data_IF_845310861556
#
_entry.id   IF_845310861556
#
_cell.length_a   1.000
_cell.length_b   1.000
_cell.length_c   1.000
_cell.angle_alpha   90.00
_cell.angle_beta   90.00
_cell.angle_gamma   90.00
#
_symmetry.space_group_name_H-M   'P 1'
#
loop_
_entity.id
_entity.type
_entity.pdbx_description
1 polymer ?
#
# COMPACT_ATOMS: atom_id res chain seq x y z
N UNK A 1 -0.94 -17.33 -11.84
CA UNK A 1 -2.55 -17.89 -12.21
C UNK A 1 -3.09 -16.88 -13.33
N UNK A 2 -3.10 -17.03 -14.43
CA UNK A 2 -3.53 -15.94 -15.64
C UNK A 2 -5.02 -16.14 -16.28
N UNK A 3 -5.83 -15.42 -15.57
CA UNK A 3 -7.13 -15.76 -15.57
C UNK A 3 -7.54 -15.11 -17.21
N UNK A 4 -7.40 -15.85 -18.01
CA UNK A 4 -7.73 -15.56 -19.56
C UNK A 4 -9.21 -15.95 -19.63
N UNK A 5 -10.11 -15.10 -19.44
CA UNK A 5 -11.38 -14.84 -19.49
C UNK A 5 -11.85 -14.42 -20.74
N UNK A 6 -12.06 -15.52 -21.42
CA UNK A 6 -12.35 -15.61 -23.23
C UNK A 6 -13.68 -15.15 -23.21
N UNK A 7 -13.89 -13.86 -23.28
CA UNK A 7 -15.45 -13.03 -23.47
C UNK A 7 -15.59 -13.11 -25.30
N UNK A 8 -16.98 -13.49 -25.64
CA UNK A 8 -17.43 -13.30 -26.84
C UNK A 8 -16.93 -13.12 -27.38
N UNK A 9 -16.33 -12.57 -28.98
CA UNK A 9 -15.76 -11.82 -30.24
C UNK A 9 -16.32 -10.48 -30.23
N UNK A 10 -17.38 -9.55 -29.51
CA UNK A 10 -17.36 -8.36 -29.10
C UNK A 10 -16.95 -7.52 -27.91
N UNK A 11 -16.65 -8.67 -27.00
CA UNK A 11 -16.35 -8.50 -25.84
C UNK A 11 -14.79 -8.05 -25.35
N UNK A 12 -14.96 -7.14 -24.40
CA UNK A 12 -13.54 -6.43 -23.91
C UNK A 12 -12.31 -7.28 -22.97
N UNK A 13 -11.84 -7.48 -23.91
CA UNK A 13 -10.47 -8.38 -23.07
C UNK A 13 -9.91 -7.56 -21.84
N UNK A 14 -9.96 -8.22 -20.58
CA UNK A 14 -9.25 -7.65 -19.41
C UNK A 14 -8.25 -8.77 -18.73
N UNK A 15 -7.24 -8.54 -18.97
CA UNK A 15 -5.65 -8.98 -18.28
C UNK A 15 -5.49 -8.59 -16.89
N UNK A 16 -5.67 -9.35 -15.86
CA UNK A 16 -4.52 -8.62 -14.47
C UNK A 16 -3.65 -8.91 -14.01
N UNK A 17 -2.40 -8.33 -14.14
CA UNK A 17 -1.04 -8.58 -13.57
C UNK A 17 -0.43 -8.19 -11.95
N UNK A 18 -0.23 -9.55 -11.34
CA UNK A 18 0.27 -8.81 -9.66
C UNK A 18 1.55 -9.54 -9.70
N UNK A 19 1.89 -8.65 -8.74
CA UNK A 19 3.80 -9.66 -7.99
C UNK A 19 3.91 -10.76 -7.82
N UNK A 20 3.60 -12.02 -8.78
CA UNK A 20 4.16 -13.23 -8.39
C UNK A 20 5.72 -13.68 -7.93
N UNK A 21 6.51 -13.37 -8.48
CA UNK A 21 7.89 -13.41 -8.10
C UNK A 21 8.81 -11.98 -7.45
N UNK A 22 10.11 -12.08 -8.04
CA UNK A 22 11.07 -11.12 -7.45
C UNK A 22 10.34 -9.42 -8.35
N UNK A 23 10.52 -8.54 -7.71
CA UNK A 23 10.23 -7.27 -8.20
C UNK A 23 10.91 -6.86 -9.17
N UNK A 24 11.89 -7.76 -9.82
CA UNK A 24 12.37 -7.48 -11.22
C UNK A 24 11.88 -8.55 -12.25
N UNK A 25 11.10 -8.90 -12.06
CA UNK A 25 10.44 -10.04 -13.25
C UNK A 25 9.63 -9.51 -13.99
N UNK A 26 9.96 -9.45 -15.34
CA UNK A 26 8.90 -8.92 -16.59
C UNK A 26 8.05 -9.93 -17.34
N UNK A 27 6.58 -9.53 -17.55
CA UNK A 27 5.91 -10.34 -17.80
C UNK A 27 6.08 -9.93 -19.39
N UNK A 28 5.05 -10.76 -20.21
CA UNK A 28 4.61 -10.00 -21.44
C UNK A 28 2.85 -10.24 -21.22
N UNK A 29 2.46 -9.04 -22.52
CA UNK A 29 1.25 -8.88 -22.70
C UNK A 29 1.53 -9.21 -25.01
N UNK A 30 0.69 -9.56 -25.17
CA UNK A 30 0.65 -9.78 -26.36
C UNK A 30 -0.80 -9.49 -26.82
N UNK A 31 -0.66 -8.57 -27.95
CA UNK A 31 -1.74 -7.79 -28.50
C UNK A 31 -2.79 -8.66 -28.82
N UNK A 32 -4.16 -8.93 -28.39
CA UNK A 32 -5.20 -9.63 -28.99
C UNK A 32 -5.73 -9.19 -30.61
N UNK A 33 -6.35 -10.05 -31.75
CA UNK A 33 -6.68 -9.72 -32.75
C UNK A 33 -7.97 -8.60 -32.69
N UNK A 34 -7.92 -7.40 -33.58
CA UNK A 34 -8.75 -6.93 -33.58
C UNK A 34 -9.03 -5.63 -32.83
N UNK A 35 -8.05 -5.88 -31.45
CA UNK A 35 -8.07 -5.07 -30.86
C UNK A 35 -7.74 -3.23 -31.06
N UNK A 36 -8.46 -2.35 -31.27
CA UNK A 36 -8.82 -0.89 -31.29
C UNK A 36 -7.88 0.27 -30.34
N UNK A 37 -8.31 -0.31 -29.48
CA UNK A 37 -7.97 0.58 -28.03
C UNK A 37 -7.34 0.25 -27.45
N UNK A 38 -6.57 0.39 -26.50
CA UNK A 38 -5.72 -0.35 -25.12
C UNK A 38 -5.98 0.33 -23.84
N UNK A 39 -6.68 0.29 -23.02
CA UNK A 39 -7.04 0.85 -21.35
C UNK A 39 -5.82 0.45 -20.81
N UNK A 40 -4.68 0.87 -19.90
CA UNK A 40 -3.69 -0.07 -19.09
C UNK A 40 -3.90 1.26 -17.35
N UNK A 41 -4.70 0.76 -16.31
CA UNK A 41 -4.25 0.59 -15.23
C UNK A 41 -2.86 0.27 -14.94
N UNK A 42 -2.01 1.14 -14.51
CA UNK A 42 -0.76 1.16 -13.67
C UNK A 42 -0.46 1.18 -12.13
N UNK A 43 -0.46 0.61 -11.02
CA UNK A 43 -0.48 0.71 -9.59
C UNK A 43 1.00 0.31 -9.55
N UNK A 44 1.69 1.03 -8.24
CA UNK A 44 2.94 0.52 -7.76
C UNK A 44 2.89 -0.18 -6.49
N UNK A 45 4.06 -0.42 -6.21
CA UNK A 45 4.08 -1.23 -4.73
C UNK A 45 3.80 0.22 -3.42
N UNK A 46 2.63 -0.55 -2.44
CA UNK A 46 2.99 0.30 -1.19
C UNK A 46 4.17 0.36 -0.69
N UNK A 47 4.38 1.49 0.58
CA UNK A 47 5.11 1.09 1.63
C UNK A 47 5.00 0.45 2.72
N UNK A 48 5.75 0.18 3.99
CA UNK A 48 6.06 -0.51 4.80
C UNK A 48 5.34 0.07 6.06
N UNK A 49 4.68 -0.21 7.28
CA UNK A 49 4.65 0.32 8.33
C UNK A 49 5.81 0.32 9.00
N UNK A 50 5.77 1.39 10.00
CA UNK A 50 7.67 1.65 10.43
C UNK A 50 6.81 0.51 12.13
N UNK A 51 7.95 0.35 12.80
CA UNK A 51 7.82 -0.81 14.09
C UNK A 51 7.66 0.51 15.13
N UNK A 52 6.16 -0.27 16.18
CA UNK A 52 6.44 0.95 17.81
C UNK A 52 8.00 0.69 18.40
N UNK A 53 8.25 1.62 19.36
CA UNK A 53 9.32 1.39 20.13
C UNK A 53 9.02 0.18 21.68
N UNK A 54 9.96 -0.22 21.64
CA UNK A 54 10.13 -0.97 22.61
C UNK A 54 11.03 -0.43 23.93
N UNK A 55 10.50 0.34 24.81
CA UNK A 55 11.77 1.00 25.44
C UNK A 55 11.51 0.57 27.23
N UNK A 56 12.75 0.77 27.72
CA UNK A 56 13.06 0.61 29.53
C UNK A 56 11.93 2.06 29.65
N UNK A 57 11.76 1.63 31.20
CA UNK A 57 10.95 2.65 32.25
C UNK A 57 11.82 4.31 32.08
N UNK A 58 10.85 5.37 31.91
CA UNK A 58 11.05 6.24 31.52
C UNK A 58 11.21 7.57 30.45
N UNK A 59 11.54 6.32 29.37
CA UNK A 59 11.09 7.12 28.18
C UNK A 59 9.90 7.40 27.44
N UNK A 60 9.89 7.83 26.74
CA UNK A 60 8.32 8.50 25.83
C UNK A 60 8.30 7.45 25.01
N UNK A 61 7.62 6.59 24.93
CA UNK A 61 7.17 5.43 24.37
C UNK A 61 6.09 5.71 22.87
N UNK A 62 6.38 5.53 22.00
CA UNK A 62 5.65 5.69 20.36
C UNK A 62 5.57 4.53 19.67
N UNK A 63 4.04 5.02 18.98
CA UNK A 63 4.04 4.29 17.87
C UNK A 63 4.40 4.36 16.41
N UNK A 64 4.82 3.14 15.64
CA UNK A 64 5.43 3.58 14.32
C UNK A 64 4.89 3.94 13.44
N UNK A 65 4.99 4.66 12.61
CA UNK A 65 4.45 5.45 11.60
C UNK A 65 3.80 4.26 10.44
N UNK A 66 2.27 4.53 10.01
CA UNK A 66 2.23 4.10 8.80
C UNK A 66 2.87 3.96 7.54
N UNK A 67 2.90 3.08 6.30
CA UNK A 67 3.65 3.41 5.21
C UNK A 67 2.54 4.30 4.41
N UNK A 68 3.19 4.95 3.10
CA UNK A 68 2.12 5.71 2.39
C UNK A 68 1.98 4.31 1.62
N UNK A 69 1.00 5.14 0.31
CA UNK A 69 0.27 4.41 -0.59
C UNK A 69 0.83 4.99 -1.65
N UNK A 70 1.18 4.06 -2.57
CA UNK A 70 1.11 4.52 -4.16
C UNK A 70 0.38 5.16 -4.90
N UNK A 71 1.65 5.44 -5.70
CA UNK A 71 1.13 6.54 -7.06
C UNK A 71 0.22 5.64 -7.83
N UNK A 72 -0.79 5.77 -8.92
CA UNK A 72 -1.17 4.83 -10.21
C UNK A 72 -1.23 5.70 -11.09
N UNK A 73 -1.23 5.35 -12.37
CA UNK A 73 -1.29 6.08 -13.25
C UNK A 73 -2.34 5.09 -14.69
N UNK A 74 -3.45 5.87 -15.25
CA UNK A 74 -4.49 5.10 -16.36
C UNK A 74 -3.84 6.01 -17.87
N UNK A 75 -3.70 5.23 -18.77
CA UNK A 75 -3.48 5.41 -20.24
C UNK A 75 -4.45 4.72 -21.32
N UNK A 76 -4.54 5.76 -22.39
CA UNK A 76 -5.35 4.99 -23.03
C UNK A 76 -5.06 5.16 -24.18
N UNK A 77 -4.77 4.08 -25.25
CA UNK A 77 -4.35 4.27 -26.24
C UNK A 77 -4.74 3.88 -27.31
N UNK A 78 -4.18 3.96 -28.56
CA UNK A 78 -4.89 3.21 -29.88
C UNK A 78 -4.24 1.79 -30.54
N UNK A 79 -4.40 1.17 -30.03
CA UNK A 79 -4.10 -0.36 -30.53
C UNK A 79 -3.28 -0.36 -31.54
N UNK A 80 -3.43 0.39 -33.08
CA UNK A 80 -2.08 0.82 -33.86
C UNK A 80 -1.07 1.02 -33.55
N UNK A 81 -1.65 2.24 -32.80
CA UNK A 81 0.88 2.85 -31.82
C UNK A 81 1.31 1.85 -31.37
N UNK A 82 0.33 0.71 -30.34
CA UNK A 82 1.32 -0.07 -29.77
C UNK A 82 2.09 -0.98 -30.22
N UNK A 83 3.20 -1.93 -30.20
CA UNK A 83 3.46 -3.31 -30.64
C UNK A 83 2.65 -4.30 -30.37
N UNK A 84 2.92 -5.36 -30.85
CA UNK A 84 2.48 -6.25 -31.05
C UNK A 84 2.80 -7.21 -29.25
N UNK A 85 3.42 -6.99 -28.66
CA UNK A 85 3.76 -7.32 -27.15
C UNK A 85 4.41 -5.91 -26.48
N UNK A 86 4.23 -5.79 -25.26
CA UNK A 86 4.52 -5.21 -24.37
C UNK A 86 4.86 -5.36 -22.93
N UNK A 87 5.75 -5.17 -22.09
CA UNK A 87 6.49 -5.75 -21.40
C UNK A 87 5.79 -5.12 -20.07
N UNK A 88 5.72 -6.05 -19.03
CA UNK A 88 4.98 -5.71 -17.88
C UNK A 88 6.31 -5.76 -16.12
N UNK A 89 5.84 -4.95 -15.73
CA UNK A 89 6.86 -5.44 -14.74
C UNK A 89 6.54 -4.63 -13.30
N UNK A 90 5.80 -5.59 -12.23
CA UNK A 90 4.31 -4.96 -11.42
C UNK A 90 5.57 -4.98 -10.44
N UNK A 91 5.51 -3.82 -9.66
CA UNK A 91 5.78 -3.41 -8.71
C UNK A 91 5.69 -4.21 -6.92
N UNK A 92 6.78 -4.70 -5.76
CA UNK A 92 6.15 -5.24 -4.76
C UNK A 92 6.10 -4.22 -3.87
N UNK A 93 5.08 -4.43 -2.88
CA UNK A 93 5.13 -3.84 -1.50
C UNK A 93 6.01 -3.64 -0.51
N UNK A 94 6.27 -2.70 0.13
CA UNK A 94 7.48 -2.49 0.91
C UNK A 94 7.30 -3.57 2.63
N UNK A 95 8.72 -4.46 2.58
CA UNK A 95 8.26 -5.20 4.23
C UNK A 95 8.15 -3.89 5.06
N UNK A 96 7.20 -4.54 5.79
CA UNK A 96 6.87 -3.74 7.62
C UNK A 96 8.44 -3.88 8.22
N UNK A 97 8.52 -2.71 9.25
CA UNK A 97 9.80 -2.95 10.05
C UNK A 97 9.86 -3.46 11.25
N UNK A 98 11.20 -4.38 11.40
CA UNK A 98 10.97 -5.67 12.38
C UNK A 98 10.52 -4.71 14.02
N UNK A 99 9.42 -5.31 14.36
CA UNK A 99 9.25 -5.10 15.65
C UNK A 99 10.57 -5.77 16.93
N UNK A 100 10.79 -4.86 18.41
CA UNK A 100 11.63 -5.73 19.33
C UNK A 100 11.95 -4.69 19.99
N UNK A 101 12.92 -4.67 20.61
CA UNK A 101 13.67 -3.87 20.97
C UNK A 101 14.40 -2.55 20.66
N UNK A 102 14.75 -2.76 19.36
CA UNK A 102 15.23 -1.63 18.26
C UNK A 102 14.35 -1.39 17.16
N UNK A 103 14.27 -0.26 17.13
CA UNK A 103 13.02 0.60 16.15
C UNK A 103 13.63 0.04 14.78
N UNK A 104 12.84 0.12 13.78
CA UNK A 104 13.22 0.09 12.30
C UNK A 104 11.72 0.92 11.41
N UNK A 105 12.46 1.14 10.63
CA UNK A 105 11.46 1.93 9.10
C UNK A 105 11.00 0.73 8.63
N UNK A 106 10.04 0.79 7.90
CA UNK A 106 9.12 -0.16 6.99
C UNK A 106 10.28 -0.12 5.65
N UNK A 107 9.92 -0.80 4.11
CA UNK A 107 10.95 -0.57 3.00
C UNK A 107 10.09 0.34 2.38
N UNK A 108 10.04 0.92 1.41
CA UNK A 108 9.41 1.54 0.56
C UNK A 108 9.08 0.51 -0.56
N UNK A 109 7.64 0.77 -1.40
CA UNK A 109 6.89 0.09 -2.27
C UNK A 109 7.95 0.43 -3.79
N UNK A 110 8.04 -0.63 -4.50
CA UNK A 110 8.74 -0.51 -5.80
C UNK A 110 7.36 -0.36 -7.06
N UNK A 111 8.25 1.06 -7.76
CA UNK A 111 7.73 0.60 -9.39
C UNK A 111 6.70 0.23 -10.22
N UNK A 112 5.66 0.12 -10.25
CA UNK A 112 5.57 -0.29 -11.73
C UNK A 112 5.43 0.16 -12.87
N UNK A 113 5.54 -1.05 -14.15
CA UNK A 113 6.06 -0.36 -15.45
C UNK A 113 5.44 -1.32 -16.49
N UNK A 114 4.97 -0.52 -17.86
CA UNK A 114 4.17 -0.82 -18.50
C UNK A 114 5.86 -0.49 -19.81
N UNK A 115 5.96 -1.11 -20.62
CA UNK A 115 7.31 -0.89 -21.01
C UNK A 115 7.40 -1.66 -23.05
N UNK A 116 7.72 -0.78 -23.86
CA UNK A 116 7.89 -1.73 -25.09
C UNK A 116 9.20 -2.42 -25.16
N UNK A 117 10.10 -2.89 -24.28
CA UNK A 117 11.37 -3.65 -24.40
C UNK A 117 11.14 -3.79 -22.74
N UNK A 118 11.84 -5.39 -22.13
CA UNK A 118 12.11 -5.35 -20.92
C UNK A 118 13.35 -5.14 -20.22
N UNK A 119 13.00 -3.34 -19.83
CA UNK A 119 14.02 -2.85 -19.65
C UNK A 119 13.11 -1.41 -18.86
N UNK A 120 13.86 -1.04 -17.33
CA UNK A 120 13.19 0.22 -17.15
C UNK A 120 14.15 1.06 -16.94
N UNK A 121 15.29 1.06 -17.24
CA UNK A 121 16.35 1.59 -17.70
C UNK A 121 16.15 2.77 -18.66
N UNK A 122 15.62 2.59 -19.64
CA UNK A 122 15.97 3.48 -20.93
C UNK A 122 14.34 4.08 -20.71
N UNK A 123 14.50 5.51 -20.53
CA UNK A 123 12.92 6.16 -20.53
C UNK A 123 12.30 6.47 -21.56
N UNK A 124 12.47 5.90 -22.54
CA UNK A 124 12.04 6.42 -24.35
C UNK A 124 11.03 4.80 -24.10
N UNK A 125 11.43 3.53 -23.29
CA UNK A 125 10.57 3.10 -24.02
C UNK A 125 9.59 2.80 -22.54
N UNK A 126 9.36 3.52 -21.62
CA UNK A 126 8.34 3.00 -21.01
C UNK A 126 7.32 4.22 -21.46
N UNK A 127 6.09 3.05 -21.60
CA UNK A 127 4.68 3.26 -22.14
C UNK A 127 4.00 4.19 -20.79
N UNK A 128 3.67 3.70 -19.83
CA UNK A 128 3.20 4.36 -18.52
C UNK A 128 4.15 3.62 -17.24
N UNK A 129 4.07 4.38 -16.20
CA UNK A 129 4.74 4.19 -14.81
C UNK A 129 4.02 4.66 -14.16
N UNK A 130 3.86 3.74 -12.60
CA UNK A 130 3.12 4.24 -11.06
C UNK A 130 3.78 5.09 -10.68
N UNK A 131 3.47 5.62 -9.50
CA UNK A 131 4.63 6.21 -8.40
C UNK A 131 4.67 5.29 -7.64
N UNK A 132 6.05 5.57 -6.70
CA UNK A 132 6.69 4.48 -5.48
C UNK A 132 6.17 5.77 -4.40
N UNK A 133 5.98 4.21 -3.36
CA UNK A 133 5.49 4.83 -2.27
C UNK A 133 6.55 4.51 -1.03
N UNK A 134 6.77 5.51 -0.56
CA UNK A 134 7.73 5.28 0.59
C UNK A 134 7.26 5.16 2.01
N UNK A 135 7.95 4.01 2.42
CA UNK A 135 7.94 3.60 4.11
C UNK A 135 7.49 4.47 5.17
N UNK A 136 7.34 4.17 5.80
CA UNK A 136 6.44 4.47 7.45
C UNK A 136 8.09 4.56 8.26
N UNK A 137 8.20 5.54 9.19
CA UNK A 137 9.23 5.71 9.94
C UNK A 137 8.64 4.37 11.23
N UNK A 138 10.13 3.84 12.17
CA UNK A 138 9.86 3.41 13.56
C UNK A 138 9.87 4.43 14.54
N UNK A 139 9.51 4.02 15.31
CA UNK A 139 9.43 4.99 16.65
C UNK A 139 10.98 5.06 17.41
N UNK A 140 11.25 6.21 17.35
CA UNK A 140 12.81 5.83 17.57
C UNK A 140 13.11 7.06 19.02
N UNK A 141 13.88 6.39 19.98
CA UNK A 141 14.38 7.38 21.17
C UNK A 141 13.29 8.44 21.26
N UNK A 142 12.38 8.64 21.46
CA UNK A 142 11.39 9.43 22.07
C UNK A 142 11.01 10.29 20.98
N UNK A 143 11.26 9.89 19.76
CA UNK A 143 10.65 10.65 18.12
C UNK A 143 9.05 9.51 18.17
N UNK A 144 8.30 10.40 17.46
CA UNK A 144 7.50 9.82 16.65
C UNK A 144 7.96 8.84 15.24
N UNK A 145 7.04 7.58 14.95
CA UNK A 145 7.15 6.84 13.78
C UNK A 145 6.64 8.28 12.88
N UNK A 146 7.87 8.54 11.80
CA UNK A 146 7.31 8.73 10.80
C UNK A 146 6.03 8.60 9.87
N UNK A 147 4.67 9.42 9.53
CA UNK A 147 4.02 8.71 8.28
C UNK A 147 4.91 8.60 7.03
N UNK A 148 4.70 7.79 5.88
CA UNK A 148 5.02 7.49 4.96
C UNK A 148 5.02 8.58 4.07
N UNK A 149 5.65 8.88 3.22
CA UNK A 149 5.35 10.03 2.02
C UNK A 149 4.47 8.84 1.08
N UNK A 150 3.27 9.96 0.46
CA UNK A 150 2.90 9.86 -0.65
C UNK A 150 3.49 9.30 -2.21
N UNK A 151 3.07 7.88 -2.82
CA UNK A 151 3.84 8.01 -3.60
C UNK A 151 3.56 9.31 -4.74
N UNK A 152 4.71 9.35 -5.17
CA UNK A 152 4.73 10.53 -6.51
C UNK A 152 4.35 10.01 -7.54
N UNK A 153 3.27 11.46 -8.39
CA UNK A 153 3.45 11.02 -9.80
C UNK A 153 4.24 11.17 -11.12
N UNK A 154 3.96 9.88 -11.77
CA UNK A 154 4.60 9.79 -12.93
C UNK A 154 5.15 11.41 -13.70
N UNK A 155 5.74 11.78 -14.16
CA UNK A 155 5.71 13.14 -14.77
C UNK A 155 6.21 12.16 -16.19
N UNK A 156 5.51 12.18 -17.11
CA UNK A 156 5.99 11.59 -18.39
C UNK A 156 7.05 12.53 -18.72
N UNK A 157 8.14 12.33 -19.43
CA UNK A 157 9.12 13.36 -20.10
C UNK A 157 8.78 13.20 -21.30
N UNK A 158 8.77 14.98 -21.83
CA UNK A 158 8.42 14.86 -23.49
C UNK A 158 9.41 13.82 -24.14
N UNK A 159 10.61 13.49 -24.23
CA UNK A 159 11.15 12.42 -24.61
C UNK A 159 10.32 10.81 -24.77
N UNK A 160 9.66 10.58 -24.20
CA UNK A 160 8.45 9.37 -24.22
C UNK A 160 7.21 9.72 -24.68
N UNK A 161 7.50 10.28 -26.10
CA UNK A 161 6.02 11.14 -27.03
C UNK A 161 6.26 10.18 -27.77
N UNK A 162 6.25 9.10 -28.28
CA UNK A 162 6.02 7.94 -29.39
C UNK A 162 4.37 7.46 -29.37
N UNK A 163 3.98 8.08 -27.53
CA UNK A 163 3.34 7.46 -27.96
C UNK A 163 1.79 8.42 -27.42
N UNK A 164 0.81 8.85 -28.46
CA UNK A 164 -0.15 9.65 -28.25
C UNK A 164 -1.53 9.36 -27.99
N UNK A 165 -1.13 8.70 -26.06
CA UNK A 165 -2.43 8.28 -25.47
C UNK A 165 -2.66 9.45 -24.13
N UNK A 166 -3.85 9.07 -23.60
CA UNK A 166 -4.26 9.98 -22.64
C UNK A 166 -3.95 9.49 -21.34
N UNK A 167 -3.13 10.05 -21.11
CA UNK A 167 -2.15 9.76 -19.49
C UNK A 167 -2.42 10.29 -18.33
N UNK A 168 -2.74 9.90 -16.97
CA UNK A 168 -3.78 10.56 -16.16
C UNK A 168 -3.02 9.62 -15.23
N UNK A 169 -2.09 10.29 -14.43
CA UNK A 169 -1.32 10.21 -13.33
C UNK A 169 -2.01 10.96 -11.99
N UNK A 170 -1.77 10.11 -11.27
CA UNK A 170 -2.56 10.35 -9.41
C UNK A 170 -1.91 9.78 -8.56
N UNK A 171 -1.53 11.02 -7.51
CA UNK A 171 -0.95 11.00 -6.64
C UNK A 171 -1.48 9.71 -5.44
N UNK A 172 -0.28 8.96 -4.86
CA UNK A 172 -0.76 8.35 -3.25
C UNK A 172 -1.40 9.23 -2.63
N UNK A 173 -1.84 8.22 -0.98
CA UNK A 173 -2.36 9.08 0.10
C UNK A 173 -0.98 8.74 0.88
N UNK A 174 -0.25 9.56 1.71
CA UNK A 174 0.74 9.81 2.97
C UNK A 174 0.38 8.88 4.05
N UNK A 175 1.38 7.95 4.57
CA UNK A 175 0.81 7.55 6.08
C UNK A 175 0.40 7.88 7.30
N UNK A 176 -0.30 7.60 7.91
CA UNK A 176 -0.04 8.42 9.09
C UNK A 176 1.23 8.54 10.50
N UNK A 177 1.29 9.54 10.77
CA UNK A 177 2.41 9.58 11.91
C UNK A 177 1.93 8.84 13.01
N UNK A 178 2.68 8.00 13.81
CA UNK A 178 3.13 7.87 15.08
C UNK A 178 2.84 8.25 16.36
N UNK A 179 1.66 7.62 17.35
CA UNK A 179 0.97 8.63 18.26
C UNK A 179 1.95 8.98 19.35
N UNK A 180 1.34 9.83 20.04
CA UNK A 180 2.10 10.10 21.65
C UNK A 180 1.23 9.76 22.63
N UNK A 181 -0.06 10.04 22.39
CA UNK A 181 -1.41 10.57 22.93
C UNK A 181 -2.64 9.69 23.01
N UNK A 182 -3.51 8.89 23.82
CA UNK A 182 -4.79 8.19 23.91
C UNK A 182 -5.79 8.65 22.48
N UNK A 183 -5.55 9.43 22.09
CA UNK A 183 -6.69 9.54 20.69
C UNK A 183 -5.72 8.74 19.27
N UNK A 184 -6.42 8.02 18.94
CA UNK A 184 -6.28 7.37 17.71
C UNK A 184 -6.13 8.38 16.37
N UNK A 185 -4.89 8.59 15.87
CA UNK A 185 -4.93 9.23 15.00
C UNK A 185 -4.85 8.40 13.51
N UNK A 186 -6.49 8.63 13.14
CA UNK A 186 -7.26 8.03 12.11
C UNK A 186 -6.85 8.56 10.52
N UNK A 187 -6.54 7.58 9.71
CA UNK A 187 -6.83 8.12 7.87
C UNK A 187 -8.11 7.96 7.80
N UNK A 188 -7.92 9.10 7.40
CA UNK A 188 -9.49 9.21 6.34
C UNK A 188 -9.06 8.68 4.82
N UNK A 189 -10.19 8.12 3.89
CA UNK A 189 -10.28 7.40 2.69
C UNK A 189 -9.86 8.62 1.51
N UNK A 190 -8.91 9.05 1.42
CA UNK A 190 -9.20 10.32 -0.08
C UNK A 190 -8.68 9.84 -1.19
N UNK A 191 -8.47 8.66 -2.00
CA UNK A 191 -8.41 8.33 -3.00
C UNK A 191 -8.50 6.64 -3.26
N UNK A 192 -8.23 5.96 -4.37
CA UNK A 192 -8.17 4.51 -4.79
C UNK A 192 -7.39 3.77 -3.66
N UNK A 193 -6.10 4.36 -3.53
CA UNK A 193 -5.53 3.84 -2.42
C UNK A 193 -5.07 4.90 -1.22
N UNK A 194 -5.01 3.90 -0.28
CA UNK A 194 -4.62 4.59 1.58
C UNK A 194 -3.43 4.59 1.55
N UNK A 195 -2.69 5.38 2.41
CA UNK A 195 -1.51 5.09 3.06
C UNK A 195 -1.99 4.03 4.98
N UNK A 196 -1.22 3.67 5.20
CA UNK A 196 -1.59 2.76 6.15
C UNK A 196 -1.58 3.64 7.70
N UNK A 197 -2.41 3.17 8.12
CA UNK A 197 -2.72 4.43 9.75
C UNK A 197 -1.88 3.62 10.67
N UNK A 198 -1.74 4.66 11.60
CA UNK A 198 -0.12 4.86 12.68
C UNK A 198 -0.21 3.65 14.02
N UNK A 199 0.41 2.81 14.74
CA UNK A 199 0.57 2.45 15.47
C UNK A 199 0.16 3.23 16.58
N UNK A 200 -0.50 2.86 17.77
CA UNK A 200 -0.31 3.57 19.35
C UNK A 200 0.90 4.09 19.72
N UNK A 201 0.63 5.10 20.52
CA UNK A 201 1.59 5.34 21.37
C UNK A 201 1.01 4.70 22.95
N UNK A 202 2.02 5.18 23.82
CA UNK A 202 1.74 4.43 25.16
C UNK A 202 1.85 5.87 26.22
N UNK A 203 0.68 6.01 26.63
CA UNK A 203 -0.24 6.95 28.11
C UNK A 203 0.40 6.37 29.13
N UNK A 204 -0.66 6.88 30.04
CA UNK A 204 -0.75 5.59 31.22
C UNK A 204 -1.41 3.98 31.19
N UNK A 205 -1.77 3.67 30.11
CA UNK A 205 -2.74 2.38 30.04
C UNK A 205 -2.53 2.62 28.46
N UNK A 206 -2.26 1.11 27.91
CA UNK A 206 -2.50 0.55 26.72
C UNK A 206 -3.63 1.39 25.99
N UNK A 207 -3.12 1.45 24.36
CA UNK A 207 -4.01 2.57 23.81
C UNK A 207 -4.51 1.65 22.57
N UNK A 208 -5.60 2.16 21.44
CA UNK A 208 -5.82 1.65 20.40
C UNK A 208 -4.98 1.88 19.47
N UNK A 209 -4.50 0.86 18.23
CA UNK A 209 -4.38 1.76 17.30
C UNK A 209 -4.75 2.52 16.17
N UNK A 210 -4.36 3.40 15.32
CA UNK A 210 -4.89 4.43 14.31
C UNK A 210 -5.69 3.18 13.09
N UNK A 211 -7.15 3.85 13.01
CA UNK A 211 -7.85 3.01 12.12
C UNK A 211 -7.82 3.91 10.63
N UNK A 212 -8.68 2.95 9.76
CA UNK A 212 -8.64 3.99 8.66
C UNK A 212 -10.31 3.69 8.04
N UNK A 213 -10.49 5.21 8.09
CA UNK A 213 -11.99 5.70 8.54
C UNK A 213 -12.56 5.79 6.74
N UNK A 214 -13.86 4.39 6.76
CA UNK A 214 -14.64 4.50 5.32
C UNK A 214 -15.55 6.12 5.56
N UNK A 215 -15.64 6.19 3.95
CA UNK A 215 -16.58 6.63 3.78
C UNK A 215 -17.43 6.29 2.95
N UNK A 216 -18.79 6.82 3.23
CA UNK A 216 -20.01 6.48 2.36
C UNK A 216 -20.12 4.97 2.19
N UNK A 217 -19.95 4.26 1.13
CA UNK A 217 -20.07 2.52 1.50
C UNK A 217 -18.66 1.76 1.22
N UNK A 218 -17.65 2.55 1.71
CA UNK A 218 -16.41 2.05 2.15
C UNK A 218 -16.73 1.94 3.70
N UNK A 219 -15.73 0.57 3.76
CA UNK A 219 -15.90 -0.39 5.11
C UNK A 219 -14.65 0.98 6.30
N UNK A 220 -14.92 0.82 7.23
CA UNK A 220 -13.90 1.17 8.48
C UNK A 220 -13.24 -0.22 8.44
N UNK A 221 -11.79 0.16 8.25
CA UNK A 221 -10.42 -0.67 8.64
C UNK A 221 -10.30 -0.38 10.45
N UNK A 222 -10.42 -1.08 11.37
CA UNK A 222 -10.41 -0.76 13.06
C UNK A 222 -8.92 -1.20 13.32
N UNK A 223 -8.14 -0.24 13.84
CA UNK A 223 -6.79 -0.45 14.80
C UNK A 223 -7.19 -1.42 15.60
N UNK A 224 -5.44 -1.98 15.42
CA UNK A 224 -5.62 -3.20 16.79
C UNK A 224 -6.29 -2.74 18.73
N UNK A 225 -7.30 -3.19 19.01
CA UNK A 225 -7.67 -2.85 20.27
C UNK A 225 -6.05 -2.41 21.14
N UNK A 226 -6.29 -1.62 22.10
CA UNK A 226 -5.40 -1.60 23.43
C UNK A 226 -5.27 -2.99 23.87
N UNK A 227 -3.64 -3.14 24.45
CA UNK A 227 -3.32 -4.12 25.78
C UNK A 227 -3.35 -3.29 27.01
N UNK A 228 -3.45 -3.99 28.01
CA UNK A 228 -4.22 -4.09 29.61
C UNK A 228 -2.28 -3.11 29.86
N UNK A 229 -2.78 -2.96 31.34
CA UNK A 229 -1.91 -1.44 31.84
C UNK A 229 -0.77 -2.18 32.47
N UNK A 230 0.23 -1.52 33.23
CA UNK A 230 1.34 -1.65 33.83
C UNK A 230 1.20 -3.00 34.73
N UNK A 231 0.02 -3.04 35.53
CA UNK A 231 -0.45 -4.46 36.08
C UNK A 231 -1.30 -5.60 35.77
N UNK A 232 -1.39 -5.43 34.31
CA UNK A 232 -2.18 -6.49 33.59
C UNK A 232 -1.33 -6.47 31.88
N UNK A 233 -1.13 -7.55 32.20
CA UNK A 233 0.04 -8.17 30.89
C UNK A 233 -0.40 -8.32 29.64
N UNK A 234 -2.06 -8.18 29.36
CA UNK A 234 -2.53 -8.04 28.34
C UNK A 234 -1.82 -7.70 27.17
N UNK A 235 -1.71 -8.30 26.17
CA UNK A 235 -1.03 -7.82 24.75
C UNK A 235 -1.48 -7.04 24.09
N UNK A 236 -1.39 -5.85 23.51
CA UNK A 236 -1.87 -4.79 22.70
C UNK A 236 -2.33 -5.85 21.32
N UNK A 237 -3.56 -5.48 20.80
CA UNK A 237 -3.82 -6.24 19.53
C UNK A 237 -3.49 -6.04 18.08
N UNK A 238 -3.50 -6.64 17.10
CA UNK A 238 -2.74 -6.56 15.87
C UNK A 238 -3.81 -5.58 14.99
N UNK A 239 -3.27 -4.73 14.14
CA UNK A 239 -4.14 -4.19 13.32
C UNK A 239 -4.76 -4.80 12.53
N UNK A 240 -5.85 -4.79 11.46
CA UNK A 240 -6.61 -5.30 10.62
C UNK A 240 -5.98 -5.11 9.44
N UNK A 241 -5.98 -6.14 8.84
CA UNK A 241 -5.52 -6.45 7.21
C UNK A 241 -7.00 -6.16 6.64
N UNK A 242 -6.79 -5.29 4.97
CA UNK A 242 -8.02 -5.74 4.22
C UNK A 242 -7.35 -6.32 2.99
N UNK A 243 -8.08 -7.28 3.01
CA UNK A 243 -8.16 -8.45 1.92
C UNK A 243 -9.88 -7.72 1.26
N UNK A 244 -9.37 -7.38 -0.08
CA UNK A 244 -10.13 -7.20 -0.87
C UNK A 244 -10.97 -8.65 -0.89
N UNK A 245 -12.08 -8.41 -0.28
CA UNK A 245 -13.17 -9.32 -0.54
C UNK A 245 -14.27 -9.26 -1.69
N UNK A 246 -14.45 -9.71 -2.60
CA UNK A 246 -15.40 -8.47 -3.43
C UNK A 246 -16.32 -9.44 -2.51
N UNK A 247 -17.47 -8.31 -2.29
CA UNK A 247 -18.52 -8.36 -1.89
C UNK A 247 -19.19 -9.50 -3.01
N UNK A 248 -19.81 -10.71 -2.31
CA UNK A 248 -20.77 -11.59 -3.27
C UNK A 248 -22.16 -10.84 -3.02
N UNK A 249 -22.25 -9.93 -4.07
CA UNK A 249 -23.59 -9.75 -4.05
C UNK A 249 -23.79 -8.94 -5.21
N UNK A 250 -24.42 -9.65 -6.54
CA UNK A 250 -25.69 -9.90 -7.27
C UNK A 250 -25.38 -8.05 -7.87
N UNK A 251 -24.71 -7.21 -8.07
CA UNK A 251 -24.41 -5.90 -8.34
C UNK A 251 -23.47 -5.82 -9.01
N UNK A 252 -23.29 -6.34 -10.46
CA UNK A 252 -22.22 -5.59 -11.15
C UNK A 252 -22.31 -4.40 -11.68
N UNK A 253 -21.85 -3.65 -10.95
CA UNK A 253 -22.20 -1.96 -11.53
C UNK A 253 -20.73 -1.49 -11.07
N UNK A 254 -19.98 -1.48 -12.08
CA UNK A 254 -18.64 -0.94 -12.00
C UNK A 254 -18.09 -0.22 -10.77
N UNK A 255 -17.99 -0.51 -9.76
CA UNK A 255 -18.10 0.20 -8.41
C UNK A 255 -16.40 0.08 -7.70
N UNK A 256 -15.62 1.46 -7.77
CA UNK A 256 -14.94 2.41 -7.23
C UNK A 256 -14.00 0.83 -6.59
N UNK A 257 -13.01 0.78 -7.77
CA UNK A 257 -11.82 -0.08 -7.33
C UNK A 257 -11.11 0.87 -6.48
N UNK A 258 -10.99 0.13 -4.93
CA UNK A 258 -10.92 0.50 -4.19
C UNK A 258 -9.48 -0.42 -2.86
N UNK A 259 -8.42 0.72 -2.73
CA UNK A 259 -7.37 -0.45 -2.08
C UNK A 259 -6.93 0.28 -0.72
N UNK A 260 -7.42 -0.11 0.53
CA UNK A 260 -7.39 -0.14 1.64
C UNK A 260 -6.00 -0.32 2.47
N UNK A 261 -5.12 0.48 2.88
CA UNK A 261 -4.28 0.54 3.87
C UNK A 261 -4.13 -0.22 5.22
N UNK A 262 -3.33 -1.30 6.03
CA UNK A 262 -3.32 -1.75 7.28
C UNK A 262 -3.50 -0.91 8.20
N UNK A 263 -4.09 -1.12 9.18
CA UNK A 263 -4.71 -0.49 10.17
C UNK A 263 -3.40 -0.89 11.47
N UNK A 264 -3.34 0.27 12.43
CA UNK A 264 -2.20 0.53 13.05
C UNK A 264 -2.21 -0.55 14.30
N UNK A 265 -1.56 -0.95 14.85
CA UNK A 265 -0.96 -2.28 15.80
C UNK A 265 -1.56 -1.41 17.20
N UNK A 266 -2.21 -1.80 18.37
CA UNK A 266 -2.96 -1.06 19.84
C UNK A 266 -1.22 -1.25 20.58
N UNK A 267 -0.77 -0.35 21.30
CA UNK A 267 0.17 -0.27 22.24
C UNK A 267 -0.20 -0.96 23.60
N UNK A 268 0.67 -1.55 24.16
CA UNK A 268 0.45 -2.62 25.64
C UNK A 268 1.49 -1.73 26.71
N UNK A 269 1.12 -1.33 28.13
CA UNK A 269 2.03 -1.39 29.10
C UNK A 269 2.66 -1.98 29.84
N UNK A 270 2.07 -3.29 29.74
CA UNK A 270 2.06 -4.21 30.71
C UNK A 270 2.75 -5.87 29.62
N UNK A 271 2.65 -5.88 28.44
CA UNK A 271 2.86 -6.63 27.62
C UNK A 271 3.41 -6.34 26.43
N UNK A 272 3.28 -7.53 25.26
CA UNK A 272 3.64 -6.80 24.27
C UNK A 272 3.52 -5.96 23.09
N UNK A 273 3.21 -5.30 22.71
CA UNK A 273 2.65 -4.41 21.45
C UNK A 273 2.07 -5.14 20.48
N UNK A 274 0.94 -4.56 20.03
CA UNK A 274 0.10 -5.51 18.31
C UNK A 274 1.52 -4.87 17.32
N UNK A 275 1.17 -5.67 16.12
CA UNK A 275 1.43 -5.12 15.06
C UNK A 275 0.51 -4.30 13.94
N UNK A 276 1.06 -3.56 13.28
CA UNK A 276 0.55 -3.10 12.25
C UNK A 276 0.05 -4.43 11.08
N UNK A 277 -1.49 -4.03 10.64
CA UNK A 277 -2.21 -4.65 9.48
C UNK A 277 -1.25 -4.60 8.06
N UNK A 278 -1.32 -5.43 7.69
CA UNK A 278 -1.16 -5.63 6.16
C UNK A 278 -2.08 -4.87 5.04
N UNK A 279 -1.49 -4.25 3.89
CA UNK A 279 -2.15 -3.63 3.16
C UNK A 279 -2.70 -4.30 2.16
N UNK A 280 -3.66 -3.58 1.33
CA UNK A 280 -4.26 -4.05 0.16
C UNK A 280 -3.23 -3.47 -1.12
N UNK A 281 -3.44 -3.81 -2.30
CA UNK A 281 -2.42 -3.37 -3.50
C UNK A 281 -2.75 -2.17 -3.23
N UNK A 282 -1.27 -1.93 -3.46
CA UNK A 282 -0.69 -0.60 -3.63
C UNK A 282 -0.83 0.48 -2.73
N UNK A 283 -1.05 0.12 -1.56
CA UNK A 283 -1.76 0.94 -0.32
C UNK A 283 -0.71 0.22 0.75
N UNK A 284 -0.26 1.13 1.63
CA UNK A 284 0.47 1.55 2.59
C UNK A 284 0.27 0.34 3.66
N UNK A 285 1.48 -0.29 4.72
CA UNK A 285 1.28 -1.26 5.79
C UNK A 285 1.03 -0.33 7.10
N UNK A 286 0.10 -0.54 7.65
CA UNK A 286 -0.03 -0.07 9.25
C UNK A 286 1.31 -0.04 10.23
N UNK A 287 1.66 1.03 10.85
CA UNK A 287 2.71 1.09 12.07
C UNK A 287 2.29 0.12 13.46
N UNK A 288 3.61 -0.12 14.25
CA UNK A 288 3.38 -1.26 15.08
C UNK A 288 3.16 -0.41 16.07
N UNK A 289 2.12 -0.93 17.27
CA UNK A 289 2.21 -0.22 18.71
C UNK A 289 3.49 -0.44 19.08
N UNK A 290 3.55 0.11 20.72
CA UNK A 290 4.55 0.41 21.31
C UNK A 290 4.38 -0.41 22.47
N UNK A 291 5.61 -1.45 23.20
CA UNK A 291 5.23 -1.69 24.05
C UNK A 291 6.12 -1.31 25.14
N UNK A 292 6.05 -1.42 26.82
CA UNK A 292 6.73 -1.28 28.24
C UNK A 292 7.88 -2.35 28.53
N UNK A 293 7.73 -3.32 28.69
CA UNK A 293 8.23 -4.23 29.70
C UNK A 293 8.74 -5.87 28.67
N UNK A 294 7.97 -5.40 26.91
CA UNK A 294 8.05 -6.26 26.03
C UNK A 294 8.71 -5.93 24.66
N UNK A 295 7.92 -5.96 23.83
CA UNK A 295 8.79 -5.54 22.18
C UNK A 295 8.00 -4.35 21.03
N UNK A 296 8.21 -3.83 20.87
CA UNK A 296 7.67 -3.14 19.87
C UNK A 296 6.77 -4.16 19.04
N UNK A 297 5.45 -3.59 18.53
CA UNK A 297 5.07 -4.35 17.13
C UNK A 297 5.70 -4.11 16.08
N UNK A 298 5.55 -5.24 15.35
CA UNK A 298 6.35 -4.81 13.80
C UNK A 298 5.48 -4.02 12.81
N UNK A 299 5.48 -3.41 12.13
CA UNK A 299 5.15 -2.60 10.80
C UNK A 299 4.73 -3.50 9.62
N UNK A 300 3.00 -3.53 9.34
CA UNK A 300 2.60 -4.08 8.68
C UNK A 300 3.23 -4.10 7.07
N UNK A 301 2.96 -4.40 6.41
CA UNK A 301 3.51 -4.86 5.41
C UNK A 301 2.50 -4.13 3.93
N UNK A 302 3.34 -3.10 3.44
CA UNK A 302 2.41 -2.75 2.32
C UNK A 302 2.02 -3.66 1.41
N UNK A 303 1.32 -3.35 0.41
CA UNK A 303 0.67 -4.08 -0.71
C UNK A 303 1.09 -3.77 -2.20
N UNK A 304 1.52 -5.54 -2.77
CA UNK A 304 1.85 -4.89 -4.03
C UNK A 304 1.08 -4.37 -4.97
N UNK A 305 1.93 -3.97 -6.32
CA UNK A 305 1.73 -3.51 -7.27
C UNK A 305 0.29 -4.00 -7.58
N UNK A 306 -0.54 -3.33 -9.00
CA UNK A 306 -1.17 -4.25 -10.11
C UNK A 306 -1.36 -3.66 -11.16
N UNK A 307 -1.03 -4.36 -12.14
CA UNK A 307 -1.60 -3.58 -13.63
C UNK A 307 -2.50 -4.38 -14.19
N UNK A 308 -3.58 -3.75 -14.88
CA UNK A 308 -4.69 -4.36 -15.94
C UNK A 308 -4.75 -3.57 -17.21
N UNK A 309 -4.65 -4.82 -18.36
CA UNK A 309 -5.21 -4.01 -19.50
C UNK A 309 -5.87 -4.44 -19.79
N UNK A 310 -6.87 -3.76 -20.24
CA UNK A 310 -8.42 -4.04 -21.31
C UNK A 310 -8.52 -3.44 -22.32
N UNK A 311 -8.17 -4.32 -23.66
CA UNK A 311 -8.29 -3.99 -24.43
C UNK A 311 -9.97 -4.04 -25.45
N UNK A 312 -10.09 -3.21 -26.47
CA UNK A 312 -11.49 -3.29 -26.69
C UNK A 312 -11.56 -2.74 -28.46
#
# INVERSE_FOLDING_TARGET
MIYDNHLPDSATNVQVFHAQGEATDWYSWNKPHNCKFVHIFCLGGGGGGGSGSGAATGLARRGGGGGGSSGFTTGFFSAAFLPDTIYLQVGKGGAGGSGGSSNSNGSAGTLSYVSISPTASVAQNILIQSGAAAAGGGAAGGALGGGGAAGTIWAASATNILITGLIVPVVGQVGGTGQTNPTPNNITIAGLTTGGAPGAGLGSLGQQGGSILGTGSVPTVIGGPAGGSSTNTTPGGDGSSYYTTYPSSTNYVAKNLFFSGGSGGGSSDGGSAGNGGAAAFGAGGGGGGCGFTGLGGRGGRGGNGLIIITCF
#
